data_IF_601264588054
#
_entry.id   IF_601264588054
#
_cell.length_a   1.000
_cell.length_b   1.000
_cell.length_c   1.000
_cell.angle_alpha   90.00
_cell.angle_beta   90.00
_cell.angle_gamma   90.00
#
_symmetry.space_group_name_H-M   'P 1'
#
loop_
_entity.id
_entity.type
_entity.pdbx_description
1 polymer ?
#
# COMPACT_ATOMS: atom_id res chain seq x y z
N UNK A 1 1.27 0.97 -24.97
CA UNK A 1 1.54 1.92 -24.00
C UNK A 1 1.14 1.84 -22.88
N UNK A 2 0.91 1.73 -21.51
CA UNK A 2 -0.16 2.23 -20.83
C UNK A 2 -0.37 3.41 -20.36
N UNK A 3 -1.68 3.93 -20.02
CA UNK A 3 -2.20 5.44 -19.89
C UNK A 3 -3.02 5.16 -18.83
N UNK A 4 -3.05 6.50 -17.88
CA UNK A 4 -3.91 6.28 -16.91
C UNK A 4 -5.68 6.61 -17.39
N UNK A 5 -6.40 5.87 -17.60
CA UNK A 5 -7.15 6.01 -18.15
C UNK A 5 -8.54 6.69 -17.05
N UNK A 6 -8.41 6.66 -16.32
CA UNK A 6 -8.99 7.29 -14.96
C UNK A 6 -9.03 8.86 -15.20
N UNK A 7 -7.67 9.01 -15.59
CA UNK A 7 -7.10 10.45 -15.21
C UNK A 7 -7.70 11.22 -16.41
N UNK A 8 -7.63 10.61 -17.81
CA UNK A 8 -8.75 11.09 -19.38
C UNK A 8 -9.86 10.90 -19.04
N UNK A 9 -10.34 10.43 -18.35
CA UNK A 9 -12.29 10.62 -18.41
C UNK A 9 -12.33 11.68 -17.12
N UNK A 10 -11.25 11.48 -16.07
CA UNK A 10 -11.53 12.97 -15.25
C UNK A 10 -11.74 14.15 -16.33
N UNK A 11 -10.88 14.30 -16.52
CA UNK A 11 -9.73 16.02 -17.38
C UNK A 11 -11.08 15.91 -18.42
N UNK A 12 -11.95 15.01 -19.35
CA UNK A 12 -12.87 15.02 -20.01
C UNK A 12 -14.08 15.15 -19.38
N UNK A 13 -14.25 14.75 -18.25
CA UNK A 13 -15.98 15.59 -17.40
C UNK A 13 -15.65 16.81 -16.57
N UNK A 14 -14.47 17.26 -16.37
CA UNK A 14 -14.16 18.31 -15.71
C UNK A 14 -14.44 19.59 -16.90
N UNK A 15 -13.99 18.93 -17.87
CA UNK A 15 -14.46 19.95 -19.29
C UNK A 15 -15.78 19.79 -19.56
N UNK A 16 -16.76 19.13 -19.04
CA UNK A 16 -18.05 18.73 -19.36
C UNK A 16 -17.98 18.32 -21.24
N UNK A 17 -16.82 17.47 -21.43
CA UNK A 17 -17.06 16.59 -22.63
C UNK A 17 -17.76 15.28 -22.59
N UNK A 18 -18.31 15.05 -23.82
CA UNK A 18 -18.35 13.61 -24.35
C UNK A 18 -16.96 12.96 -24.75
N UNK A 19 -17.34 11.84 -25.18
CA UNK A 19 -16.29 10.83 -25.65
C UNK A 19 -16.18 11.29 -27.59
N UNK A 20 -17.00 12.11 -28.09
CA UNK A 20 -17.05 12.10 -29.32
C UNK A 20 -16.44 13.75 -29.46
N UNK A 21 -16.74 14.59 -28.27
CA UNK A 21 -16.31 15.91 -28.05
C UNK A 21 -14.64 15.60 -27.32
N UNK A 22 -14.28 14.91 -26.44
CA UNK A 22 -12.43 14.49 -26.86
C UNK A 22 -11.93 14.70 -27.88
N UNK A 23 -12.82 13.09 -28.59
CA UNK A 23 -12.13 13.18 -30.18
C UNK A 23 -11.93 14.06 -31.02
N UNK A 24 -12.95 14.74 -30.93
CA UNK A 24 -12.76 15.86 -31.89
C UNK A 24 -11.48 16.85 -31.65
N UNK A 25 -11.56 16.83 -30.42
CA UNK A 25 -10.78 18.05 -29.39
C UNK A 25 -9.13 17.64 -29.61
N UNK A 26 -9.10 16.21 -29.83
CA UNK A 26 -7.78 15.99 -29.72
C UNK A 26 -7.21 15.19 -30.85
N UNK A 27 -8.31 15.57 -32.17
CA UNK A 27 -7.71 14.80 -33.41
C UNK A 27 -7.67 13.53 -33.24
N UNK A 28 -8.26 12.82 -32.69
CA UNK A 28 -8.37 11.14 -32.30
C UNK A 28 -9.58 10.99 -33.22
N UNK A 29 -9.77 9.24 -33.41
CA UNK A 29 -11.12 8.45 -34.02
C UNK A 29 -11.74 8.21 -32.82
N UNK A 30 -12.94 8.34 -32.08
CA UNK A 30 -13.84 8.15 -31.52
C UNK A 30 -13.60 7.04 -30.89
N UNK A 31 -13.24 5.72 -31.45
CA UNK A 31 -12.95 4.22 -31.37
C UNK A 31 -11.95 4.06 -30.75
N UNK A 32 -10.57 5.06 -30.98
CA UNK A 32 -9.82 5.31 -29.71
C UNK A 32 -9.61 5.91 -29.08
N UNK A 33 -10.49 6.66 -28.49
CA UNK A 33 -10.67 7.69 -27.40
C UNK A 33 -11.62 6.46 -26.14
N UNK A 34 -12.30 5.72 -27.11
CA UNK A 34 -12.77 4.47 -26.11
C UNK A 34 -11.88 3.45 -25.51
N UNK A 35 -11.22 3.40 -26.72
CA UNK A 35 -10.38 2.40 -26.54
C UNK A 35 -9.12 2.68 -25.20
N UNK A 36 -9.01 3.62 -25.50
CA UNK A 36 -7.84 4.56 -24.08
C UNK A 36 -8.69 4.33 -23.06
N UNK A 37 -10.44 4.77 -22.82
CA UNK A 37 -10.75 4.71 -21.74
C UNK A 37 -11.27 2.93 -21.04
N UNK A 38 -11.57 2.48 -22.21
CA UNK A 38 -11.76 1.01 -21.30
C UNK A 38 -10.68 0.15 -21.17
N UNK A 39 -9.48 0.19 -22.01
CA UNK A 39 -8.02 -0.80 -22.16
C UNK A 39 -6.82 -0.20 -21.43
N UNK A 40 -7.11 1.62 -21.27
CA UNK A 40 -5.97 2.14 -20.85
C UNK A 40 -4.69 2.14 -21.80
N UNK A 41 -4.67 2.03 -22.36
CA UNK A 41 -3.82 1.76 -23.54
C UNK A 41 -4.05 2.82 -24.82
N UNK A 42 -2.69 3.39 -25.36
CA UNK A 42 -2.89 4.47 -26.20
C UNK A 42 -1.25 4.22 -27.16
N UNK A 43 -1.40 4.59 -28.19
CA UNK A 43 -0.19 4.98 -28.90
C UNK A 43 0.67 6.25 -28.27
N UNK A 44 1.85 6.20 -28.63
CA UNK A 44 2.43 7.69 -28.26
C UNK A 44 1.81 8.67 -28.77
N UNK A 45 1.46 8.94 -30.15
CA UNK A 45 1.30 9.48 -30.55
C UNK A 45 -0.41 10.00 -30.19
N UNK A 46 -1.60 9.42 -29.73
CA UNK A 46 -2.46 9.30 -29.27
C UNK A 46 -2.12 9.79 -27.76
N UNK A 47 -1.21 9.82 -26.91
CA UNK A 47 -0.66 10.09 -25.88
C UNK A 47 -0.15 11.83 -26.35
N UNK A 48 0.48 12.37 -27.05
CA UNK A 48 0.56 12.97 -27.35
C UNK A 48 -0.38 14.29 -27.84
N UNK A 49 -1.35 13.96 -28.53
CA UNK A 49 -2.40 14.74 -28.69
C UNK A 49 -3.77 14.49 -27.31
N UNK A 50 -3.33 13.81 -26.24
CA UNK A 50 -4.33 14.12 -25.23
C UNK A 50 -3.81 15.00 -24.35
N UNK A 51 -2.18 15.08 -24.47
CA UNK A 51 -1.16 15.53 -23.26
C UNK A 51 -1.65 17.35 -23.48
N UNK A 52 -1.62 17.27 -25.07
CA UNK A 52 -1.62 18.76 -26.14
C UNK A 52 -3.25 19.02 -25.39
N UNK A 53 -4.09 18.72 -25.71
CA UNK A 53 -5.47 18.53 -25.51
C UNK A 53 -6.13 19.39 -24.16
N UNK A 54 -5.49 18.25 -23.04
CA UNK A 54 -5.91 19.02 -21.84
C UNK A 54 -4.62 19.97 -21.15
N UNK A 55 -3.80 20.53 -21.88
CA UNK A 55 -2.58 21.30 -21.15
C UNK A 55 -1.84 21.09 -20.22
N UNK A 56 -1.55 19.56 -20.55
CA UNK A 56 -0.39 18.83 -19.15
C UNK A 56 0.78 18.52 -20.13
N UNK A 57 1.44 17.68 -19.34
CA UNK A 57 2.63 16.85 -19.75
C UNK A 57 2.46 15.52 -19.93
N UNK A 58 3.21 14.81 -20.62
CA UNK A 58 2.89 13.47 -21.22
C UNK A 58 3.65 12.63 -20.35
N UNK A 59 4.27 12.95 -19.32
CA UNK A 59 4.51 12.15 -18.27
C UNK A 59 3.44 12.00 -17.20
N UNK A 60 2.62 12.82 -17.30
CA UNK A 60 1.56 12.75 -15.95
C UNK A 60 0.43 11.72 -16.70
N UNK A 61 0.33 11.55 -17.94
CA UNK A 61 -0.93 10.92 -18.57
C UNK A 61 -0.09 8.74 -18.18
N UNK A 62 0.94 9.16 -17.74
CA UNK A 62 1.34 7.79 -17.10
C UNK A 62 0.69 6.89 -16.36
N UNK A 63 0.62 5.93 -16.40
CA UNK A 63 -0.39 4.95 -15.52
C UNK A 63 0.51 5.13 -14.04
N UNK A 64 0.55 6.09 -13.32
CA UNK A 64 0.73 6.33 -12.06
C UNK A 64 0.05 4.88 -10.99
N UNK A 65 0.76 4.07 -10.76
CA UNK A 65 0.24 3.32 -9.38
C UNK A 65 0.41 3.67 -8.15
N UNK A 66 -1.31 4.41 -8.20
CA UNK A 66 -1.76 4.88 -7.08
C UNK A 66 -1.89 4.10 -6.11
N UNK A 67 -0.20 3.84 -5.15
CA UNK A 67 -0.24 2.62 -3.94
C UNK A 67 -2.07 2.93 -3.77
N UNK A 68 -2.34 1.77 -4.04
CA UNK A 68 -3.91 1.24 -2.97
C UNK A 68 -3.48 1.11 -1.23
N UNK A 69 -3.65 2.39 -0.54
CA UNK A 69 -3.37 2.19 0.98
C UNK A 69 -4.46 1.21 1.39
N UNK A 70 -3.03 -0.07 1.51
CA UNK A 70 -4.20 -1.19 1.77
C UNK A 70 -4.47 -0.85 3.30
N UNK A 71 -5.83 -0.94 3.97
CA UNK A 71 -6.06 -0.80 5.05
C UNK A 71 -5.72 -1.89 6.26
N UNK A 72 -4.27 -1.75 7.23
CA UNK A 72 -3.79 -2.76 8.01
C UNK A 72 -5.13 -2.54 9.30
N UNK A 73 -5.38 -3.68 10.39
CA UNK A 73 -5.52 -3.69 11.41
C UNK A 73 -4.29 -4.26 12.33
N UNK A 74 -4.09 -3.85 13.57
CA UNK A 74 -3.04 -3.65 14.61
C UNK A 74 -3.29 -4.53 15.90
N UNK A 75 -2.84 -5.25 16.06
CA UNK A 75 -2.64 -6.11 17.43
C UNK A 75 -1.61 -6.34 18.25
N UNK A 76 -2.01 -6.30 19.43
CA UNK A 76 -0.44 -6.76 20.73
C UNK A 76 -0.79 -7.58 21.78
N UNK A 77 0.24 -8.34 21.42
CA UNK A 77 0.47 -9.33 22.09
C UNK A 77 1.69 -8.84 23.66
N UNK A 78 1.21 -9.10 24.87
CA UNK A 78 1.99 -8.88 25.53
C UNK A 78 2.73 -10.68 25.90
N UNK A 79 3.92 -10.92 26.52
CA UNK A 79 4.84 -11.76 26.55
C UNK A 79 5.75 -11.30 28.02
N UNK A 80 5.32 -12.86 28.64
CA UNK A 80 5.82 -12.40 29.95
C UNK A 80 7.37 -13.26 29.30
N UNK A 81 8.26 -12.01 30.26
CA UNK A 81 9.83 -12.68 30.03
C UNK A 81 9.99 -13.01 32.01
N UNK A 82 10.27 -14.50 32.30
CA UNK A 82 10.70 -14.74 33.40
C UNK A 82 12.01 -14.01 33.68
N UNK A 83 11.72 -13.54 35.03
CA UNK A 83 13.54 -12.42 35.41
C UNK A 83 14.94 -13.43 35.33
N UNK A 84 15.32 -12.78 34.33
CA UNK A 84 17.07 -13.40 34.22
C UNK A 84 17.25 -14.17 32.70
N UNK A 85 16.41 -13.51 31.58
CA UNK A 85 16.07 -14.88 30.08
C UNK A 85 17.01 -13.73 29.64
N UNK A 86 17.69 -12.44 29.64
CA UNK A 86 18.42 -11.60 29.00
C UNK A 86 20.25 -11.65 29.77
N UNK A 87 19.87 -12.19 31.30
CA UNK A 87 21.29 -12.37 31.70
C UNK A 87 21.83 -13.91 30.88
N UNK A 88 22.88 -13.29 30.52
CA UNK A 88 23.71 -14.37 29.22
C UNK A 88 24.19 -15.51 30.18
N UNK A 89 23.85 -16.26 31.08
CA UNK A 89 24.68 -17.34 32.20
C UNK A 89 23.17 -18.56 31.81
N UNK A 90 22.24 -18.33 31.97
CA UNK A 90 21.19 -19.67 31.68
C UNK A 90 20.42 -19.64 30.53
N UNK A 91 20.23 -20.59 29.37
CA UNK A 91 19.27 -20.72 28.44
C UNK A 91 18.49 -21.28 29.25
N UNK A 92 17.18 -20.40 29.91
CA UNK A 92 15.80 -20.46 29.88
C UNK A 92 15.19 -20.51 28.67
N UNK A 93 14.16 -21.82 28.55
CA UNK A 93 13.71 -21.81 27.68
C UNK A 93 13.18 -20.52 27.43
N UNK A 94 12.53 -19.86 26.13
CA UNK A 94 11.45 -19.00 26.03
C UNK A 94 10.37 -19.93 25.96
N UNK A 95 9.51 -19.08 27.08
CA UNK A 95 8.17 -18.73 27.08
C UNK A 95 7.61 -19.27 25.98
N UNK A 96 6.83 -19.95 25.08
CA UNK A 96 6.06 -20.52 24.45
C UNK A 96 5.74 -19.87 23.16
N UNK A 97 7.16 -18.82 22.97
CA UNK A 97 7.05 -17.89 21.60
C UNK A 97 6.85 -18.48 20.62
N UNK A 98 7.48 -19.38 20.08
CA UNK A 98 7.22 -20.31 19.08
C UNK A 98 5.82 -20.71 18.50
N UNK A 99 4.87 -21.27 19.60
CA UNK A 99 3.84 -21.40 19.84
C UNK A 99 2.84 -20.05 19.57
N UNK A 100 3.58 -19.09 20.38
CA UNK A 100 2.30 -17.94 20.23
C UNK A 100 2.49 -17.31 18.44
N UNK A 101 3.37 -17.25 18.12
CA UNK A 101 3.90 -16.75 16.46
C UNK A 101 2.94 -17.70 15.56
N UNK A 102 3.14 -19.00 15.62
CA UNK A 102 2.44 -19.55 14.77
C UNK A 102 0.94 -20.00 15.09
N UNK A 103 0.37 -19.62 16.07
CA UNK A 103 -0.90 -19.32 16.28
C UNK A 103 -1.45 -18.33 16.03
N UNK A 104 -1.17 -17.04 16.18
CA UNK A 104 -1.67 -15.78 15.16
C UNK A 104 -1.16 -15.65 13.67
N UNK A 105 0.11 -16.37 13.40
CA UNK A 105 0.14 -16.96 11.95
C UNK A 105 -0.87 -17.29 11.23
N UNK A 106 -0.90 -18.76 11.93
CA UNK A 106 -2.37 -19.48 11.47
C UNK A 106 -3.82 -18.65 11.64
N UNK A 107 -4.19 -17.37 12.42
CA UNK A 107 -5.31 -16.42 12.35
C UNK A 107 -5.07 -15.48 11.74
N UNK A 108 -3.68 -15.55 10.59
CA UNK A 108 -4.11 -14.61 9.31
C UNK A 108 -3.34 -13.09 10.38
N UNK A 109 -2.58 -13.30 11.28
CA UNK A 109 -1.52 -11.96 11.77
C UNK A 109 -0.01 -11.92 11.58
N UNK A 110 0.13 -11.63 10.77
CA UNK A 110 1.73 -10.92 10.43
C UNK A 110 2.41 -10.31 11.53
N UNK A 111 3.81 -10.69 12.40
CA UNK A 111 4.48 -10.20 13.42
C UNK A 111 5.38 -8.55 12.39
N UNK A 112 5.02 -8.21 12.99
CA UNK A 112 5.95 -6.73 12.40
C UNK A 112 7.00 -6.44 13.37
N UNK A 113 6.67 -6.22 14.79
CA UNK A 113 7.91 -5.92 15.65
C UNK A 113 7.87 -6.34 17.38
N UNK A 114 8.83 -7.02 17.78
CA UNK A 114 8.90 -7.39 19.32
C UNK A 114 9.61 -6.18 20.08
N UNK A 115 8.76 -5.39 20.71
CA UNK A 115 9.14 -3.99 21.29
C UNK A 115 9.51 -4.19 23.16
N UNK A 116 10.75 -3.84 23.93
CA UNK A 116 10.60 -3.69 24.84
C UNK A 116 10.61 -2.42 25.65
N UNK A 117 9.20 -2.39 26.06
CA UNK A 117 8.81 -1.29 27.08
C UNK A 117 9.74 -0.20 27.74
N UNK A 118 9.97 -1.99 28.67
CA UNK A 118 10.84 -1.16 29.83
C UNK A 118 12.10 -0.20 29.49
N UNK A 119 12.33 -1.07 28.15
CA UNK A 119 13.93 0.30 27.85
C UNK A 119 13.61 1.72 28.01
N UNK A 120 12.27 2.52 27.55
CA UNK A 120 12.36 3.25 27.86
C UNK A 120 12.18 4.17 29.35
N UNK A 121 12.10 3.03 29.97
CA UNK A 121 12.22 3.41 31.72
C UNK A 121 13.33 3.65 32.44
N UNK A 122 14.75 4.10 31.58
CA UNK A 122 15.66 3.95 32.39
C UNK A 122 16.84 2.52 32.39
N UNK A 123 18.31 3.17 31.77
CA UNK A 123 19.67 1.29 31.81
C UNK A 123 18.95 1.09 33.32
N UNK A 124 18.87 -0.19 32.81
CA UNK A 124 19.04 -1.29 34.75
C UNK A 124 17.61 -1.95 34.86
N UNK A 125 16.89 -1.75 34.39
CA UNK A 125 15.14 -2.57 34.51
C UNK A 125 15.51 -3.58 34.00
N UNK A 126 15.37 -4.58 34.78
CA UNK A 126 15.20 -6.06 34.56
C UNK A 126 13.94 -5.80 32.94
N UNK A 127 14.23 -6.64 32.03
CA UNK A 127 13.13 -7.17 31.15
C UNK A 127 11.99 -7.69 32.01
N UNK A 128 10.72 -7.81 32.23
CA UNK A 128 9.99 -8.24 32.85
C UNK A 128 9.13 -8.44 31.91
N UNK A 129 8.66 -8.08 30.97
CA UNK A 129 7.68 -7.91 29.36
C UNK A 129 8.11 -7.67 28.44
N UNK A 130 7.77 -8.33 27.24
CA UNK A 130 8.06 -7.60 25.42
C UNK A 130 6.39 -7.80 24.95
N UNK A 131 6.42 -6.45 24.21
CA UNK A 131 5.53 -6.67 23.20
C UNK A 131 5.85 -7.00 21.53
N UNK A 132 4.55 -7.71 21.62
CA UNK A 132 4.85 -8.71 19.82
C UNK A 132 3.39 -7.38 19.23
N UNK A 133 4.34 -6.79 18.07
CA UNK A 133 3.02 -5.91 17.33
C UNK A 133 2.73 -6.82 15.96
N UNK A 134 1.26 -6.94 16.26
CA UNK A 134 1.11 -7.80 14.43
C UNK A 134 0.32 -6.61 14.06
N UNK A 135 0.18 -7.39 12.30
CA UNK A 135 -0.41 -6.45 11.41
C UNK A 135 -1.33 -7.86 10.91
N UNK A 136 -2.24 -7.29 9.96
CA UNK A 136 -3.35 -7.85 9.05
C UNK A 136 -4.12 -6.74 7.94
N UNK A 137 -3.79 -7.31 7.07
CA UNK A 137 -4.85 -6.64 6.14
C UNK A 137 -6.31 -6.69 6.08
N UNK A 138 -7.13 -5.40 6.35
CA UNK A 138 -8.72 -5.56 5.97
C UNK A 138 -8.56 -5.62 4.65
N UNK A 139 -9.45 -6.61 4.59
CA UNK A 139 -9.89 -7.03 2.50
C UNK A 139 -11.40 -5.53 3.03
N UNK A 140 -11.24 -4.50 2.30
CA UNK A 140 -11.39 -3.24 1.66
C UNK A 140 -13.13 -3.64 1.06
#
# INVERSE_FOLDING_TARGET
MNINAMLVKRLRSERSWSQEELAIASGLHLRTVQRIEKEASASLQSRKALAATFSIDIKDLDLMEVPTMRKHEYKTVDIDVKKGFLSGFKTTPMPNLDKLLNEEGQNGWRLIQIMNPDLLSGFGKATERLIAVFEREIAA
#
